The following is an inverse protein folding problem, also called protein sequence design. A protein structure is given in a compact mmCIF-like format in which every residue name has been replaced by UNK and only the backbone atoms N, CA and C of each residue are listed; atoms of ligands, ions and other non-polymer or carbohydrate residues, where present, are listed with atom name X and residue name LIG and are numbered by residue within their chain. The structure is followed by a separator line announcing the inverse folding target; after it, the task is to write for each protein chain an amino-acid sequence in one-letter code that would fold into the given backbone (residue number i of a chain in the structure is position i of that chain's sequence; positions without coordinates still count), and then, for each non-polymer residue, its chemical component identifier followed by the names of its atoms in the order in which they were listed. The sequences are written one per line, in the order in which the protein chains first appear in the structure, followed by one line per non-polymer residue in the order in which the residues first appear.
data_IF_743722316322
#
_entry.id   IF_743722316322
#
_cell.length_a   1.000
_cell.length_b   1.000
_cell.length_c   1.000
_cell.angle_alpha   90.00
_cell.angle_beta   90.00
_cell.angle_gamma   90.00
#
_symmetry.space_group_name_H-M   'P 1'
#
loop_
_entity.id
_entity.type
_entity.pdbx_description
1 polymer ?
#
# COMPACT_ATOMS: atom_id res chain seq x y z
N UNK A 1 -24.61 -11.43 31.38
CA UNK A 1 -22.75 -11.63 31.96
C UNK A 1 -21.48 -11.71 31.51
N UNK A 2 -21.37 -10.73 30.79
CA UNK A 2 -19.77 -10.88 30.53
C UNK A 2 -19.19 -9.88 29.84
N UNK A 3 -19.34 -9.09 30.78
CA UNK A 3 -18.03 -7.50 31.32
C UNK A 3 -16.63 -8.49 31.57
N UNK A 4 -16.07 -8.35 30.46
CA UNK A 4 -14.78 -8.92 31.15
C UNK A 4 -13.87 -9.45 30.37
N UNK A 5 -13.86 -8.70 29.16
CA UNK A 5 -12.39 -8.26 28.77
C UNK A 5 -12.14 -7.27 27.15
N UNK A 6 -12.04 -5.89 27.31
CA UNK A 6 -11.10 -5.13 27.02
C UNK A 6 -10.08 -4.78 26.97
N UNK A 7 -9.26 -6.28 26.39
CA UNK A 7 -8.23 -5.88 25.72
C UNK A 7 -8.15 -4.88 25.26
N UNK A 8 -7.48 -3.73 25.37
CA UNK A 8 -6.86 -2.37 24.50
C UNK A 8 -6.62 -3.05 23.20
N UNK A 9 -7.40 -3.45 22.23
CA UNK A 9 -7.05 -3.93 20.60
C UNK A 9 -6.66 -2.62 20.46
N UNK A 10 -5.49 -2.24 19.61
CA UNK A 10 -5.86 -1.15 18.56
C UNK A 10 -6.18 -1.69 17.70
N UNK A 11 -7.18 -0.49 17.14
CA UNK A 11 -8.31 -0.36 16.36
C UNK A 11 -7.34 -0.24 15.44
N UNK A 12 -7.55 -1.18 13.68
CA UNK A 12 -6.74 -1.00 12.54
C UNK A 12 -7.09 -0.09 11.85
N UNK A 13 -7.72 1.09 11.94
CA UNK A 13 -8.04 2.82 12.07
C UNK A 13 -6.73 3.74 12.02
N UNK A 14 -6.61 3.14 13.45
CA UNK A 14 -5.47 3.80 14.60
C UNK A 14 -4.25 3.29 14.17
N UNK A 15 -4.24 1.85 13.66
CA UNK A 15 -2.85 1.66 13.42
C UNK A 15 -2.32 2.16 11.98
N UNK A 16 -3.31 1.71 11.14
CA UNK A 16 -3.38 2.53 9.59
C UNK A 16 -2.92 4.29 9.47
N UNK A 17 -3.36 4.93 10.25
CA UNK A 17 -3.04 6.29 10.67
C UNK A 17 -1.76 6.71 11.15
N UNK A 18 -1.78 5.69 12.03
CA UNK A 18 -0.01 5.68 13.17
C UNK A 18 1.10 5.65 12.09
N UNK A 19 1.05 4.45 10.87
CA UNK A 19 1.61 4.04 10.19
C UNK A 19 2.11 5.08 9.17
N UNK A 20 0.69 5.25 8.66
CA UNK A 20 1.31 6.71 7.65
C UNK A 20 1.96 8.06 7.98
N UNK A 21 1.66 7.94 9.19
CA UNK A 21 2.61 9.11 9.97
C UNK A 21 3.88 9.18 10.02
N UNK A 22 4.29 7.63 10.23
CA UNK A 22 5.43 6.84 10.78
C UNK A 22 5.92 7.16 9.38
N UNK A 23 5.60 6.86 8.23
CA UNK A 23 6.32 6.94 7.17
C UNK A 23 6.07 8.26 5.95
N UNK A 24 5.56 9.60 6.74
CA UNK A 24 5.57 11.27 6.41
C UNK A 24 7.04 11.23 7.73
N UNK A 25 7.01 10.66 8.66
CA UNK A 25 8.55 11.40 9.06
C UNK A 25 9.42 11.06 8.68
N UNK A 26 9.18 9.60 8.18
CA UNK A 26 10.55 8.99 7.56
C UNK A 26 10.99 9.72 6.01
N UNK A 27 9.58 10.03 5.55
CA UNK A 27 9.86 10.75 3.74
C UNK A 27 10.37 12.04 3.99
N UNK A 28 10.20 12.77 5.09
CA UNK A 28 10.68 14.01 5.27
C UNK A 28 12.09 13.92 5.66
N UNK A 29 12.87 13.02 6.33
CA UNK A 29 14.47 13.19 6.89
C UNK A 29 15.01 12.23 5.54
N UNK A 30 13.97 11.11 4.68
CA UNK A 30 14.49 11.00 3.66
C UNK A 30 14.78 12.00 1.93
N UNK A 31 14.15 12.99 2.06
CA UNK A 31 14.15 13.63 1.17
C UNK A 31 13.22 13.45 0.03
N UNK A 32 12.61 14.57 -0.52
CA UNK A 32 11.05 14.56 -1.60
C UNK A 32 11.64 13.73 -2.75
N UNK A 33 12.87 14.07 -3.30
CA UNK A 33 13.15 13.06 -4.73
C UNK A 33 13.32 11.65 -3.93
N UNK A 34 13.72 11.06 -3.41
CA UNK A 34 13.92 9.55 -3.56
C UNK A 34 12.07 9.09 -2.87
N UNK A 35 11.75 10.07 -2.12
CA UNK A 35 10.13 9.17 -1.85
C UNK A 35 9.44 9.29 -3.27
N UNK A 36 9.56 10.41 -4.44
CA UNK A 36 8.75 10.25 -5.15
C UNK A 36 9.34 9.04 -6.46
N UNK A 37 10.37 8.76 -6.07
CA UNK A 37 10.70 7.56 -7.04
C UNK A 37 10.65 6.19 -6.08
N UNK A 38 9.72 6.17 -5.11
CA UNK A 38 9.57 5.21 -4.18
C UNK A 38 7.99 5.47 -4.54
N UNK A 39 7.47 6.48 -4.76
CA UNK A 39 5.80 6.43 -5.11
C UNK A 39 5.72 5.91 -6.43
N UNK A 40 6.73 6.10 -7.30
CA UNK A 40 6.59 5.23 -8.97
C UNK A 40 7.01 3.78 -8.59
N UNK A 41 7.59 3.52 -7.78
CA UNK A 41 7.17 1.84 -7.74
C UNK A 41 5.91 1.42 -7.51
N UNK A 42 5.78 1.87 -6.28
CA UNK A 42 4.34 1.45 -5.54
C UNK A 42 2.99 1.60 -6.77
N UNK A 43 2.86 3.00 -7.51
CA UNK A 43 2.45 2.77 -8.26
C UNK A 43 2.34 1.56 -9.02
N UNK A 44 3.62 1.90 -9.78
CA UNK A 44 3.76 0.15 -10.46
C UNK A 44 3.25 -1.13 -9.77
N UNK A 45 3.84 -1.25 -8.72
CA UNK A 45 3.31 -2.59 -8.15
C UNK A 45 1.38 -2.43 -7.62
N UNK A 46 0.76 -1.60 -7.60
CA UNK A 46 -0.29 -1.29 -7.49
C UNK A 46 -1.36 -2.03 -8.84
N UNK A 47 -0.35 -1.14 -9.84
CA UNK A 47 -0.93 -1.58 -11.17
C UNK A 47 -0.66 -3.40 -11.41
N UNK A 48 0.27 -3.66 -11.39
CA UNK A 48 0.91 -4.96 -11.85
C UNK A 48 -0.08 -6.02 -10.99
N UNK A 49 -0.45 -5.84 -9.77
CA UNK A 49 -1.62 -6.22 -8.87
C UNK A 49 -3.02 -6.44 -9.65
N UNK A 50 -2.89 -5.08 -9.73
CA UNK A 50 -4.48 -4.78 -10.45
C UNK A 50 -5.02 -5.69 -11.95
N UNK A 51 -3.74 -5.55 -12.94
CA UNK A 51 -3.69 -6.46 -13.95
C UNK A 51 -3.33 -8.02 -14.06
N UNK A 52 -2.43 -8.31 -13.21
CA UNK A 52 -2.01 -9.52 -12.87
C UNK A 52 -2.18 -10.17 -11.99
N UNK A 53 -2.91 -9.23 -10.85
CA UNK A 53 -3.19 -10.63 -9.57
C UNK A 53 -3.82 -11.60 -9.72
N UNK A 54 -5.14 -11.77 -10.75
CA UNK A 54 -5.72 -12.77 -10.98
C UNK A 54 -4.70 -13.78 -11.37
N UNK A 55 -4.29 -13.69 -12.46
CA UNK A 55 -3.34 -14.84 -13.37
C UNK A 55 -2.03 -15.21 -11.70
N UNK A 56 -1.44 -14.27 -10.89
CA UNK A 56 -0.35 -14.64 -10.02
C UNK A 56 -1.31 -15.60 -9.19
N UNK A 57 -2.73 -15.27 -8.99
CA UNK A 57 -3.38 -16.57 -7.91
C UNK A 57 -3.62 -17.59 -8.64
N UNK A 58 -3.90 -17.80 -9.70
CA UNK A 58 -4.06 -18.89 -10.82
C UNK A 58 -2.86 -19.91 -10.61
N UNK A 59 -1.61 -19.50 -10.16
CA UNK A 59 -0.08 -20.81 -9.94
C UNK A 59 -0.16 -20.62 -8.21
N UNK A 60 -0.90 -19.98 -7.45
CA UNK A 60 -0.88 -20.48 -6.23
C UNK A 60 -1.43 -22.24 -5.93
N UNK A 61 -0.57 -22.49 -5.13
CA UNK A 61 -0.68 -24.31 -4.76
C UNK A 61 -2.55 -24.29 -4.54
N UNK A 62 -3.24 -25.27 -5.21
CA UNK A 62 -4.36 -25.61 -4.38
C UNK A 62 -4.25 -26.69 -3.62
N UNK A 63 -5.40 -26.50 -2.30
CA UNK A 63 -5.29 -27.87 -1.44
C UNK A 63 -4.05 -28.29 0.15
N UNK A 64 -3.29 -26.68 -0.17
CA UNK A 64 -2.64 -26.75 1.13
C UNK A 64 -3.53 -26.61 2.75
N UNK A 65 -2.85 -26.24 3.90
CA UNK A 65 -3.51 -26.35 5.02
C UNK A 65 -3.69 -25.13 5.28
N UNK A 66 -3.41 -23.70 4.58
CA UNK A 66 -4.00 -22.32 4.87
C UNK A 66 -5.14 -22.41 3.85
N UNK A 67 -5.82 -21.45 4.70
CA UNK A 67 -7.66 -20.89 3.74
C UNK A 67 -6.73 -20.49 2.48
N UNK A 68 -7.56 -20.53 1.36
CA UNK A 68 -7.41 -19.81 -0.16
C UNK A 68 -7.46 -17.82 0.07
N UNK A 69 -8.01 -17.68 1.24
CA UNK A 69 -8.29 -15.99 1.18
C UNK A 69 -7.04 -16.13 2.07
N UNK A 70 -6.46 -16.53 2.89
CA UNK A 70 -5.44 -16.10 3.82
C UNK A 70 -4.06 -16.22 2.58
N UNK A 71 -3.79 -17.49 1.94
CA UNK A 71 -2.86 -17.42 0.96
C UNK A 71 -2.89 -16.19 -0.27
N UNK A 72 -3.96 -15.95 -0.79
CA UNK A 72 -4.69 -14.74 -1.28
C UNK A 72 -3.54 -13.72 -1.11
N UNK A 73 -3.97 -12.99 0.26
CA UNK A 73 -3.46 -12.07 1.12
C UNK A 73 -1.97 -12.00 1.26
N UNK A 74 -1.40 -13.25 1.04
CA UNK A 74 0.49 -13.18 1.13
C UNK A 74 0.81 -13.38 0.08
N UNK A 75 0.34 -13.57 -0.95
CA UNK A 75 0.76 -13.45 -2.19
C UNK A 75 0.78 -12.22 -2.82
N UNK A 76 -0.21 -11.49 -2.43
CA UNK A 76 -0.81 -9.93 -2.64
C UNK A 76 0.20 -9.08 -2.46
N UNK A 77 0.18 -9.08 -0.46
CA UNK A 77 1.49 -8.46 -0.02
C UNK A 77 2.69 -8.60 -0.28
N UNK A 78 3.50 -9.73 -0.33
CA UNK A 78 4.40 -10.41 -0.83
C UNK A 78 5.12 -9.96 -1.72
N UNK A 79 4.39 -9.83 -2.73
CA UNK A 79 4.24 -8.85 -4.14
C UNK A 79 4.55 -7.30 -3.79
N UNK A 80 3.47 -6.87 -3.11
CA UNK A 80 3.59 -5.53 -3.12
C UNK A 80 5.06 -5.00 -2.07
N UNK A 81 4.81 -6.01 -1.11
CA UNK A 81 6.38 -5.42 -0.20
C UNK A 81 7.63 -5.57 -0.79
N UNK A 82 8.01 -6.57 -1.27
CA UNK A 82 8.87 -6.46 -2.52
C UNK A 82 9.48 -5.65 -3.75
N UNK A 83 8.08 -5.42 -4.70
CA UNK A 83 8.16 -4.21 -5.35
C UNK A 83 8.69 -2.80 -4.60
N UNK A 84 7.72 -2.53 -3.21
CA UNK A 84 7.73 -1.45 -2.08
C UNK A 84 9.68 -1.59 -2.16
N UNK A 85 10.29 -2.74 -1.57
CA UNK A 85 11.06 -2.68 -1.06
C UNK A 85 12.40 -2.19 -1.76
N UNK A 86 12.58 -2.73 -3.24
CA UNK A 86 13.21 -2.39 -4.11
C UNK A 86 12.75 -1.27 -4.82
N UNK A 87 11.90 -0.53 -4.89
CA UNK A 87 11.44 1.22 -5.41
C UNK A 87 12.06 1.99 -4.20
N UNK A 88 12.33 1.50 -2.77
CA UNK A 88 12.84 2.36 -1.75
C UNK A 88 14.36 2.30 -1.89
N UNK A 89 14.99 1.13 -2.10
CA UNK A 89 16.38 0.62 -2.47
C UNK A 89 17.08 1.02 -3.97
N UNK A 90 16.07 1.47 -4.86
CA UNK A 90 16.68 1.81 -6.07
C UNK A 90 17.47 3.09 -6.13
N UNK A 91 16.92 3.88 -5.81
CA UNK A 91 17.97 5.85 -5.49
C UNK A 91 19.24 5.51 -4.65
N UNK A 92 19.52 3.92 -3.83
CA UNK A 92 20.67 3.88 -3.24
C UNK A 92 21.26 2.85 -3.89
N UNK A 93 20.94 2.34 -4.98
CA UNK A 93 21.36 1.75 -5.71
C UNK A 93 21.81 2.00 -6.87
N UNK A 94 21.37 2.65 -7.50
CA UNK A 94 21.38 3.51 -8.82
C UNK A 94 23.13 4.52 -8.99
N UNK A 95 23.42 5.00 -7.54
CA UNK A 95 24.52 5.68 -7.76
C UNK A 95 24.16 7.39 -7.69
N UNK A 96 24.83 7.90 -7.44
CA UNK A 96 24.84 9.66 -6.67
C UNK A 96 24.33 10.19 -8.40
N UNK A 97 24.04 10.05 -9.67
CA UNK A 97 23.87 11.05 -10.73
C UNK A 97 22.28 10.58 -10.61
N UNK A 98 21.65 9.78 -9.55
CA UNK A 98 19.71 10.95 -9.67
C UNK A 98 19.50 11.51 -9.02
N UNK A 99 20.86 11.38 -7.29
CA UNK A 99 20.58 11.91 -5.84
C UNK A 99 20.82 13.67 -5.85
N UNK A 100 22.26 13.46 -6.52
CA UNK A 100 22.43 15.12 -6.96
C UNK A 100 22.03 15.92 -7.82
N UNK A 101 21.73 15.45 -9.05
CA UNK A 101 21.25 16.92 -10.03
C UNK A 101 19.72 17.18 -9.53
N UNK A 102 19.15 16.33 -8.28
CA UNK A 102 18.33 16.50 -7.45
C UNK A 102 18.02 17.40 -6.01
N UNK A 103 19.50 16.80 -5.59
CA UNK A 103 20.15 17.39 -4.21
C UNK A 103 19.86 18.78 -4.29
N UNK A 104 18.39 20.00 -4.42
CA UNK A 104 18.72 21.30 -3.79
C UNK A 104 18.70 21.23 -2.35
N UNK A 105 19.22 22.46 -1.98
CA UNK A 105 20.00 22.64 -0.52
C UNK A 105 18.67 22.23 0.69
N UNK A 106 19.12 21.58 1.88
CA UNK A 106 18.27 21.30 3.33
C UNK A 106 18.12 22.11 3.48
N UNK A 107 16.39 22.98 2.93
CA UNK A 107 15.46 23.34 2.85
C UNK A 107 14.15 22.64 3.88
N UNK A 108 13.63 24.53 4.68
CA UNK A 108 12.24 23.34 5.50
C UNK A 108 11.27 22.89 4.23
N UNK A 109 10.97 23.58 3.45
CA UNK A 109 9.79 23.39 2.21
C UNK A 109 10.56 21.55 1.21
N UNK A 110 11.70 21.51 1.59
CA UNK A 110 12.61 20.17 1.31
C UNK A 110 11.92 18.78 2.01
N UNK A 111 11.92 19.41 3.51
CA UNK A 111 11.49 18.56 4.21
C UNK A 111 9.99 18.32 4.45
N UNK A 112 9.14 19.47 3.95
CA UNK A 112 7.59 19.37 4.01
C UNK A 112 7.02 18.74 2.97
N UNK A 113 7.53 18.88 1.44
CA UNK A 113 7.40 17.88 0.16
C UNK A 113 7.91 16.12 0.66
N UNK A 114 8.85 15.93 1.13
CA UNK A 114 9.35 14.73 2.03
C UNK A 114 8.17 14.17 3.09
N UNK A 115 7.82 14.94 3.84
CA UNK A 115 6.46 14.45 4.73
C UNK A 115 5.72 14.10 4.05
N UNK A 116 4.89 14.70 3.32
CA UNK A 116 3.80 14.93 2.67
C UNK A 116 3.86 13.50 1.60
N UNK A 117 5.09 13.50 0.75
CA UNK A 117 4.92 12.52 -0.16
C UNK A 117 5.44 10.97 0.54
N UNK A 118 6.24 10.96 1.92
CA UNK A 118 6.12 9.72 2.76
C UNK A 118 4.67 9.39 3.03
N UNK A 119 3.76 10.53 3.44
CA UNK A 119 2.23 10.04 4.27
C UNK A 119 2.12 9.58 2.56
N UNK A 120 2.11 10.08 1.55
CA UNK A 120 1.59 9.15 0.46
C UNK A 120 1.50 7.90 0.49
N UNK A 121 3.20 7.89 0.64
CA UNK A 121 3.95 6.28 0.35
C UNK A 121 3.82 5.40 2.04
N UNK A 122 3.10 5.68 2.85
CA UNK A 122 2.63 4.98 3.68
C UNK A 122 0.97 4.42 3.41
N UNK A 123 0.31 5.67 2.84
CA UNK A 123 -0.94 5.51 2.84
C UNK A 123 -1.30 3.95 1.25
N UNK A 124 -0.12 4.53 0.38
CA UNK A 124 -0.12 3.29 -0.71
C UNK A 124 0.46 1.98 -0.66
N UNK A 125 1.30 1.91 0.54
CA UNK A 125 2.07 0.44 1.17
C UNK A 125 0.89 0.41 2.41
N UNK A 126 0.73 0.70 3.08
CA UNK A 126 -0.26 -0.26 4.49
C UNK A 126 -1.58 0.03 3.83
N UNK A 127 -2.03 1.19 2.93
CA UNK A 127 -3.28 1.20 2.38
C UNK A 127 -3.82 0.18 1.36
N UNK A 128 -2.61 -0.31 1.00
CA UNK A 128 -2.91 -1.31 0.58
C UNK A 128 -2.99 -2.70 0.28
N UNK A 129 -1.76 -3.03 1.62
CA UNK A 129 -2.26 -4.42 2.41
C UNK A 129 -3.46 -4.33 3.12
N UNK A 130 -4.19 -3.25 3.94
CA UNK A 130 -5.47 -3.16 4.00
C UNK A 130 -6.52 -3.68 2.90
N UNK A 131 -6.35 -3.01 1.92
CA UNK A 131 -7.23 -3.12 0.68
C UNK A 131 -7.48 -4.76 0.20
N UNK A 132 -6.24 -5.04 0.07
CA UNK A 132 -5.80 -7.01 -0.24
C UNK A 132 -6.79 -7.75 1.25
N UNK A 133 -7.01 -7.03 2.05
CA UNK A 133 -7.65 -8.01 3.28
C UNK A 133 -9.19 -7.15 2.93
N UNK A 134 -9.68 -6.47 2.44
CA UNK A 134 -11.01 -6.07 2.55
C UNK A 134 -11.49 -5.62 1.26
N UNK A 135 -10.92 -6.39 -0.45
CA UNK A 135 -11.17 -6.43 -1.42
C UNK A 135 -11.23 -7.37 -2.10
N UNK A 136 -12.15 -8.26 -2.91
CA UNK A 136 -11.93 -8.88 -3.26
C UNK A 136 -11.57 -8.94 -5.23
N UNK A 137 -10.60 -9.42 -5.59
CA UNK A 137 -10.28 -9.14 -7.16
C UNK A 137 -11.19 -9.91 -7.93
N UNK A 138 -12.01 -9.38 -8.49
CA UNK A 138 -12.97 -10.33 -9.75
C UNK A 138 -12.05 -10.33 -10.96
N UNK A 139 -13.09 -11.29 -11.78
CA UNK A 139 -12.15 -11.87 -13.28
C UNK A 139 -13.01 -11.05 -13.91
N UNK A 140 -12.03 -9.94 -15.07
CA UNK A 140 -12.40 -9.08 -16.08
C UNK A 140 -11.99 -7.80 -15.34
N UNK A 141 -11.82 -7.71 -14.02
CA UNK A 141 -10.64 -6.22 -13.72
C UNK A 141 -11.84 -5.83 -12.64
N UNK A 142 -11.54 -4.93 -11.57
CA UNK A 142 -12.31 -4.44 -10.56
C UNK A 142 -12.14 -5.04 -9.31
N UNK A 143 -12.41 -4.78 -8.49
CA UNK A 143 -12.10 -5.27 -6.87
C UNK A 143 -13.61 -4.75 -6.37
N UNK A 144 -14.45 -6.00 -5.48
CA UNK A 144 -15.43 -6.00 -5.08
C UNK A 144 -14.87 -5.95 -3.40
N UNK A 145 -15.96 -5.65 -2.71
CA UNK A 145 -15.67 -5.01 -1.39
C UNK A 145 -16.15 -6.46 -0.30
N UNK A 146 -15.55 -7.20 0.74
CA UNK A 146 -15.91 -7.86 1.54
C UNK A 146 -17.00 -7.53 1.97
N UNK A 147 -18.82 -8.91 2.06
CA UNK A 147 -19.75 -8.21 2.43
C UNK A 147 -19.54 -8.16 3.88
N UNK A 148 -20.84 -7.68 4.21
CA UNK A 148 -20.71 -6.72 5.69
C UNK A 148 -21.12 -8.16 6.17
N UNK A 149 -20.27 -8.26 7.66
CA UNK A 149 -20.55 -9.36 8.30
C UNK A 149 -19.64 -10.72 8.06
N UNK A 150 -18.83 -10.73 7.30
CA UNK A 150 -17.49 -11.91 6.96
C UNK A 150 -16.49 -11.01 7.79
N UNK A 151 -15.37 -11.93 8.12
CA UNK A 151 -14.18 -11.68 8.75
C UNK A 151 -13.24 -11.68 7.76
N UNK A 152 -12.27 -11.08 8.37
CA UNK A 152 -10.47 -10.46 7.57
C UNK A 152 -10.65 -12.62 7.91
N UNK A 153 -9.41 -13.48 7.23
CA UNK A 153 -9.08 -14.43 7.43
C UNK A 153 -7.93 -14.66 8.33
N UNK A 154 -8.24 -14.23 9.37
CA UNK A 154 -6.79 -14.38 10.63
C UNK A 154 -8.13 -14.68 11.75
N UNK A 155 -7.14 -14.79 12.79
CA UNK A 155 -7.81 -15.51 14.37
C UNK A 155 -7.94 -13.63 14.58
N UNK A 156 -9.25 -13.76 15.39
CA UNK A 156 -9.97 -12.33 15.52
C UNK A 156 -9.17 -12.07 17.38
N UNK A 157 -8.41 -12.89 17.66
CA UNK A 157 -6.95 -12.31 18.83
C UNK A 157 -6.11 -11.58 18.14
N UNK A 158 -5.74 -11.85 16.82
CA UNK A 158 -4.99 -11.37 16.14
C UNK A 158 -5.32 -9.97 15.16
N UNK A 159 -6.58 -10.18 14.95
CA UNK A 159 -6.44 -9.30 13.37
C UNK A 159 -8.14 -9.00 13.82
N UNK A 160 -8.71 -8.33 14.04
CA UNK A 160 -10.69 -7.85 13.70
C UNK A 160 -10.87 -7.08 12.75
N UNK A 161 -12.05 -7.29 11.75
CA UNK A 161 -12.00 -6.59 10.93
C UNK A 161 -12.63 -5.23 11.43
N UNK A 162 -12.95 -3.99 11.13
CA UNK A 162 -13.00 -2.85 11.98
C UNK A 162 -14.69 -3.14 11.68
N UNK A 163 -15.38 -2.16 12.99
CA UNK A 163 -16.98 -2.21 12.39
C UNK A 163 -16.98 -1.02 11.69
N UNK A 164 -18.12 -1.65 10.44
CA UNK A 164 -18.60 -0.42 9.33
C UNK A 164 -19.73 0.61 10.31
N UNK A 165 -20.18 0.30 11.23
CA UNK A 165 -21.04 1.43 11.66
C UNK A 165 -20.36 2.49 12.51
N UNK A 166 -18.52 2.18 12.54
CA UNK A 166 -18.30 3.01 13.68
C UNK A 166 -17.58 4.37 12.98
N UNK A 167 -17.71 4.43 11.87
CA UNK A 167 -17.28 5.80 11.09
C UNK A 167 -16.22 5.06 10.01
N UNK A 168 -15.70 4.29 9.94
CA UNK A 168 -14.51 4.14 9.51
C UNK A 168 -15.11 3.76 8.23
N UNK A 169 -16.27 3.12 7.65
CA UNK A 169 -16.74 3.30 6.15
C UNK A 169 -16.08 3.61 4.97
N UNK A 170 -16.37 5.06 5.74
CA UNK A 170 -15.34 6.66 4.85
C UNK A 170 -13.64 6.05 4.47
N UNK A 171 -13.17 5.61 5.75
CA UNK A 171 -11.42 4.89 5.37
C UNK A 171 -11.57 3.81 4.08
N UNK A 172 -12.22 3.38 4.24
CA UNK A 172 -12.43 1.94 4.15
C UNK A 172 -12.85 1.86 2.27
N UNK A 173 -13.57 3.25 2.22
CA UNK A 173 -13.86 3.26 1.07
C UNK A 173 -12.94 4.01 0.18
N UNK A 174 -12.00 4.42 0.90
CA UNK A 174 -11.08 5.26 0.24
C UNK A 174 -9.97 4.81 0.41
N UNK A 175 -9.66 3.82 0.35
CA UNK A 175 -8.12 2.56 0.16
C UNK A 175 -7.59 2.69 -0.97
N UNK A 176 -6.27 2.35 -1.43
CA UNK A 176 -5.69 2.90 -2.34
C UNK A 176 -5.99 2.27 -3.50
N UNK A 177 -6.46 0.61 -3.50
CA UNK A 177 -6.55 -0.05 -4.72
C UNK A 177 -7.61 -0.01 -5.25
N UNK A 178 -8.65 0.06 -4.71
CA UNK A 178 -10.11 0.39 -5.11
C UNK A 178 -9.98 1.80 -5.88
N UNK A 179 -9.71 2.80 -5.35
CA UNK A 179 -9.56 3.99 -5.56
C UNK A 179 -9.04 4.29 -7.13
N UNK A 180 -7.90 4.13 -6.56
CA UNK A 180 -6.74 4.12 -7.53
C UNK A 180 -6.75 3.31 -9.24
N UNK A 181 -7.58 2.14 -8.92
CA UNK A 181 -7.82 0.89 -9.92
C UNK A 181 -7.75 1.57 -11.27
N UNK A 182 -9.12 2.32 -11.24
CA UNK A 182 -9.94 2.97 -13.01
C UNK A 182 -8.25 3.77 -13.46
N UNK A 183 -7.27 4.69 -12.50
CA UNK A 183 -6.40 5.73 -12.84
C UNK A 183 -5.07 5.07 -12.78
N UNK A 184 -5.21 3.71 -12.91
CA UNK A 184 -3.60 3.26 -12.96
C UNK A 184 -3.27 3.04 -13.70
N UNK A 185 -3.82 2.81 -15.03
CA UNK A 185 -3.14 2.48 -16.47
C UNK A 185 -2.28 4.01 -16.68
N UNK A 186 -3.00 4.95 -16.14
CA UNK A 186 -2.69 6.30 -16.68
C UNK A 186 -1.60 6.56 -15.82
N UNK A 187 -1.64 6.54 -14.55
CA UNK A 187 -0.37 6.37 -13.62
C UNK A 187 0.89 6.15 -13.89
N UNK A 188 0.60 4.82 -14.13
CA UNK A 188 1.98 4.30 -14.81
C UNK A 188 2.65 4.76 -16.07
N UNK A 189 1.85 4.98 -16.71
CA UNK A 189 1.85 6.04 -18.07
C UNK A 189 2.92 7.66 -17.50
N UNK A 190 2.29 8.27 -16.63
CA UNK A 190 2.54 9.71 -16.40
C UNK A 190 4.00 9.09 -15.10
N UNK A 191 4.47 8.07 -14.34
CA UNK A 191 5.56 8.04 -13.72
C UNK A 191 6.35 7.28 -14.29
N UNK A 192 6.33 6.51 -16.10
CA UNK A 192 6.87 6.12 -16.56
C UNK A 192 8.14 6.90 -17.60
N UNK A 193 7.01 8.23 -18.27
CA UNK A 193 7.17 9.15 -18.14
C UNK A 193 8.55 10.59 -17.52
N UNK A 194 8.00 10.58 -16.22
CA UNK A 194 8.62 10.72 -15.40
C UNK A 194 9.88 10.62 -15.26
N UNK A 195 9.97 9.43 -14.74
CA UNK A 195 11.41 8.72 -14.47
C UNK A 195 12.23 8.75 -16.12
N UNK A 196 11.60 8.60 -17.57
CA UNK A 196 12.59 8.48 -18.75
C UNK A 196 12.95 9.90 -18.41
N UNK A 197 12.34 11.42 -18.12
CA UNK A 197 12.56 12.38 -18.30
C UNK A 197 14.05 13.04 -17.48
N UNK A 198 13.73 12.44 -16.71
CA UNK A 198 14.93 12.47 -15.35
C UNK A 198 15.61 11.78 -15.42
N UNK A 199 15.86 10.33 -16.25
CA UNK A 199 17.17 9.26 -16.78
C UNK A 199 17.81 9.97 -17.63
N UNK A 200 17.23 10.82 -18.62
CA UNK A 200 17.55 11.58 -20.02
C UNK A 200 18.53 12.73 -19.66
#
# INVERSE_FOLDING_TARGET
TQKGRSEKMLSLGTLFWLMVLFFAIIGSLRGWTREVIATSGLILSLFAINQFGNLLLGFAPTGGAVPPERQRFYYLAVLHLVIAFFSYQGPAIAGSRLGDKLRVRDNFQDKLLGLIIGALNGYLIVGSLWSFLEYRAQPGGGWLRLPIGESYPFDLTVLARPDVTAGLDSLIGRLPLPLLAPYLPFLVVIVFLFVIIVMI
#
